data_IF_187745165215
#
_entry.id   IF_187745165215
#
_cell.length_a   1.000
_cell.length_b   1.000
_cell.length_c   1.000
_cell.angle_alpha   90.00
_cell.angle_beta   90.00
_cell.angle_gamma   90.00
#
_symmetry.space_group_name_H-M   'P 1'
#
loop_
_entity.id
_entity.type
_entity.pdbx_description
1 polymer ?
#
# COMPACT_ATOMS: atom_id res chain seq x y z
N UNK A 1 -44.56 -54.87 -30.18
CA UNK A 1 -43.47 -55.09 -30.78
C UNK A 1 -42.78 -53.72 -31.81
N UNK A 2 -42.15 -52.56 -31.51
CA UNK A 2 -41.16 -52.65 -30.28
C UNK A 2 -41.60 -50.77 -30.99
N UNK A 3 -41.11 -50.50 -29.99
CA UNK A 3 -40.76 -48.93 -29.32
C UNK A 3 -39.55 -48.16 -30.20
N UNK A 4 -39.46 -47.10 -30.89
CA UNK A 4 -38.43 -46.37 -31.56
C UNK A 4 -37.87 -45.65 -29.88
N UNK A 5 -36.27 -46.11 -29.54
CA UNK A 5 -35.81 -45.38 -28.39
C UNK A 5 -34.97 -44.11 -29.10
N UNK A 6 -34.79 -43.26 -28.71
CA UNK A 6 -34.21 -42.14 -28.58
C UNK A 6 -33.04 -42.23 -28.16
N UNK A 7 -32.10 -42.57 -28.48
CA UNK A 7 -30.68 -42.62 -28.31
C UNK A 7 -30.19 -40.82 -28.23
N UNK A 8 -30.33 -40.51 -26.98
CA UNK A 8 -29.61 -39.43 -26.09
C UNK A 8 -28.10 -39.72 -26.45
N UNK A 9 -27.19 -39.09 -26.72
CA UNK A 9 -25.85 -38.85 -26.99
C UNK A 9 -25.47 -37.71 -25.58
N UNK A 10 -24.49 -38.02 -24.90
CA UNK A 10 -24.29 -37.11 -23.84
C UNK A 10 -23.66 -35.68 -24.43
N UNK A 11 -23.54 -34.42 -24.23
CA UNK A 11 -22.81 -33.69 -24.53
C UNK A 11 -21.90 -33.59 -23.42
N UNK A 12 -20.66 -33.37 -24.33
CA UNK A 12 -19.31 -33.07 -23.82
C UNK A 12 -19.57 -31.78 -23.48
N UNK A 13 -19.64 -30.99 -22.06
CA UNK A 13 -19.23 -29.65 -21.67
C UNK A 13 -17.77 -29.46 -21.87
N UNK A 14 -17.50 -29.08 -22.82
CA UNK A 14 -16.08 -28.23 -22.45
C UNK A 14 -15.81 -27.14 -21.63
N UNK A 15 -15.06 -27.80 -20.56
CA UNK A 15 -15.09 -26.96 -19.50
C UNK A 15 -13.72 -26.05 -19.73
N UNK A 16 -14.43 -24.81 -19.88
CA UNK A 16 -13.32 -23.07 -20.25
C UNK A 16 -12.31 -23.67 -18.77
N UNK A 17 -11.32 -23.50 -19.16
CA UNK A 17 -10.30 -23.78 -18.48
C UNK A 17 -9.76 -22.31 -18.44
N UNK A 18 -9.95 -21.54 -17.23
CA UNK A 18 -9.68 -20.49 -16.74
C UNK A 18 -8.52 -20.12 -16.97
N UNK A 19 -7.42 -19.82 -17.44
CA UNK A 19 -6.30 -19.74 -17.19
C UNK A 19 -5.92 -18.40 -16.19
N UNK A 20 -5.31 -18.68 -15.34
CA UNK A 20 -5.51 -17.67 -14.54
C UNK A 20 -4.79 -16.21 -14.98
N UNK A 21 -5.10 -15.48 -14.30
CA UNK A 21 -4.83 -14.15 -15.17
C UNK A 21 -3.33 -13.61 -14.33
N UNK A 22 -2.50 -13.44 -15.64
CA UNK A 22 -0.99 -13.45 -15.07
C UNK A 22 -0.48 -12.45 -13.62
N UNK A 23 -0.43 -12.62 -12.96
CA UNK A 23 0.37 -11.63 -11.76
C UNK A 23 0.50 -10.55 -11.56
N UNK A 24 0.31 -9.57 -11.39
CA UNK A 24 0.80 -7.70 -11.91
C UNK A 24 2.39 -8.28 -11.26
N UNK A 25 3.43 -7.39 -11.91
CA UNK A 25 5.37 -7.73 -11.48
C UNK A 25 5.14 -6.74 -10.11
N UNK A 26 6.22 -7.42 -9.12
CA UNK A 26 6.20 -6.56 -8.07
C UNK A 26 7.72 -6.11 -7.73
N UNK A 27 7.88 -4.81 -7.23
CA UNK A 27 9.25 -4.22 -6.71
C UNK A 27 9.54 -5.30 -5.38
N UNK A 28 10.62 -5.65 -5.74
CA UNK A 28 10.70 -6.79 -4.64
C UNK A 28 12.72 -5.78 -3.97
N UNK A 29 12.48 -5.70 -2.99
CA UNK A 29 14.07 -5.15 -2.03
C UNK A 29 14.20 -6.10 -0.75
N UNK A 30 13.79 -7.53 -0.94
CA UNK A 30 14.79 -8.38 -0.45
C UNK A 30 16.41 -8.62 -0.54
N UNK A 31 16.90 -8.08 0.88
CA UNK A 31 18.18 -8.68 0.82
C UNK A 31 18.38 -6.88 0.81
N UNK A 32 17.93 -6.14 0.23
CA UNK A 32 18.45 -4.78 0.41
C UNK A 32 19.07 -4.19 1.38
N UNK A 33 19.76 -3.07 1.55
CA UNK A 33 20.80 -1.89 2.27
C UNK A 33 19.50 -0.80 2.07
N UNK A 34 18.05 -1.01 1.90
CA UNK A 34 16.98 0.11 1.54
C UNK A 34 17.48 0.99 2.32
N UNK A 35 17.41 1.29 3.84
CA UNK A 35 17.37 1.90 4.88
C UNK A 35 18.66 2.50 4.56
N UNK A 36 19.75 2.36 4.66
CA UNK A 36 20.99 3.23 4.96
C UNK A 36 21.77 3.44 3.12
N UNK A 37 21.13 2.61 2.47
CA UNK A 37 21.23 3.12 0.45
C UNK A 37 20.14 4.44 0.35
N UNK A 38 19.54 4.58 0.89
CA UNK A 38 17.83 5.33 0.45
C UNK A 38 17.85 6.41 1.54
N UNK A 39 18.01 6.23 2.97
CA UNK A 39 17.59 7.28 4.21
C UNK A 39 18.70 7.61 4.73
N UNK A 40 19.47 6.57 5.75
CA UNK A 40 20.49 7.19 6.51
C UNK A 40 21.56 7.86 5.72
N UNK A 41 21.99 8.89 6.10
CA UNK A 41 23.25 9.84 5.46
C UNK A 41 23.47 9.80 4.51
N UNK A 42 22.06 10.26 3.73
CA UNK A 42 21.69 10.45 2.55
C UNK A 42 20.92 12.35 2.68
N UNK A 43 20.95 12.67 3.53
CA UNK A 43 20.59 14.16 3.09
C UNK A 43 18.94 13.71 3.03
N UNK A 44 17.93 13.20 3.55
CA UNK A 44 16.84 12.97 3.00
C UNK A 44 15.97 13.70 4.19
N UNK A 45 16.31 14.09 5.46
CA UNK A 45 16.26 14.53 6.61
C UNK A 45 14.58 15.07 6.36
N UNK A 46 14.65 16.67 5.58
CA UNK A 46 14.06 17.78 5.05
C UNK A 46 12.71 17.01 4.73
N UNK A 47 13.12 15.80 3.55
CA UNK A 47 11.72 15.07 3.12
C UNK A 47 11.17 13.88 4.19
N UNK A 48 11.94 13.51 5.29
CA UNK A 48 11.11 12.91 5.99
C UNK A 48 10.69 13.57 7.21
N UNK A 49 10.94 14.94 7.38
CA UNK A 49 9.82 15.29 8.37
C UNK A 49 9.00 16.33 7.61
N UNK A 50 8.97 16.79 6.45
CA UNK A 50 7.92 17.01 6.07
C UNK A 50 6.69 16.20 5.92
N UNK A 51 7.27 14.96 5.14
CA UNK A 51 6.38 13.30 5.06
C UNK A 51 5.24 13.24 6.36
N UNK A 52 6.04 13.29 7.91
CA UNK A 52 5.84 13.04 8.65
C UNK A 52 4.84 14.11 9.22
N UNK A 53 5.11 15.43 8.85
CA UNK A 53 4.50 16.29 9.45
C UNK A 53 3.19 16.58 8.45
N UNK A 54 2.61 16.46 7.29
CA UNK A 54 1.80 16.20 6.76
C UNK A 54 1.06 14.75 6.93
N UNK A 55 1.66 13.50 7.14
CA UNK A 55 0.95 12.34 7.67
C UNK A 55 0.37 12.67 9.04
N UNK A 56 0.67 13.19 9.93
CA UNK A 56 0.34 14.01 11.22
C UNK A 56 -0.70 14.41 10.98
N UNK A 57 -1.42 15.31 10.01
CA UNK A 57 -1.94 16.56 10.02
C UNK A 57 -3.51 15.72 9.43
N UNK A 58 -2.91 14.32 8.60
CA UNK A 58 -3.83 13.72 7.82
C UNK A 58 -4.58 12.37 9.09
N UNK A 59 -3.34 12.01 9.99
CA UNK A 59 -3.93 10.88 10.77
C UNK A 59 -5.05 11.49 11.48
N UNK A 60 -6.53 10.30 12.14
CA UNK A 60 -7.44 10.91 12.78
C UNK A 60 -6.72 11.07 14.56
N UNK A 61 -7.79 11.47 15.31
CA UNK A 61 -7.71 11.66 16.43
C UNK A 61 -7.12 10.08 17.20
N UNK A 62 -7.74 9.18 16.97
CA UNK A 62 -8.05 8.04 17.43
C UNK A 62 -7.54 6.90 16.58
N UNK A 63 -7.80 5.27 16.59
CA UNK A 63 -8.14 4.11 15.80
C UNK A 63 -8.21 3.13 16.70
N UNK A 64 -8.48 2.02 15.87
CA UNK A 64 -8.41 0.74 16.68
C UNK A 64 -7.49 -0.08 15.66
N UNK A 65 -7.29 -0.34 14.56
CA UNK A 65 -6.58 -1.14 13.85
C UNK A 65 -5.79 -0.20 13.04
N UNK A 66 -4.59 -0.01 12.48
CA UNK A 66 -3.99 0.55 11.41
C UNK A 66 -3.31 -0.90 10.65
N UNK A 67 -3.34 -0.75 9.32
CA UNK A 67 -2.82 -0.75 8.34
C UNK A 67 -1.59 -0.14 7.34
N UNK A 68 -0.04 -0.83 7.64
CA UNK A 68 0.87 0.24 6.94
C UNK A 68 1.00 -0.54 5.88
N UNK A 69 0.98 -0.46 4.28
CA UNK A 69 1.32 -1.03 3.29
C UNK A 69 2.39 -0.54 2.90
N UNK A 70 4.09 -1.90 2.66
CA UNK A 70 4.89 -1.37 2.15
C UNK A 70 5.63 -0.47 3.18
N UNK A 71 5.77 -1.36 4.36
CA UNK A 71 6.04 -0.55 5.62
C UNK A 71 7.62 -0.85 6.29
N UNK A 72 8.13 -1.39 5.24
CA UNK A 72 9.51 -1.26 5.01
C UNK A 72 10.20 -1.89 6.58
N UNK A 73 11.03 -1.25 6.78
CA UNK A 73 11.81 -1.15 8.28
C UNK A 73 10.99 -0.37 9.65
N UNK A 74 9.75 0.16 9.38
CA UNK A 74 9.18 0.62 10.21
C UNK A 74 9.03 1.99 10.56
N UNK A 75 9.72 2.48 9.60
CA UNK A 75 10.31 3.87 9.58
C UNK A 75 9.12 5.35 10.26
N UNK A 76 8.24 4.54 9.59
CA UNK A 76 6.25 5.55 9.92
C UNK A 76 5.71 4.84 11.02
N UNK A 77 6.23 3.66 11.66
CA UNK A 77 5.28 3.61 13.33
C UNK A 77 5.09 4.53 14.17
N UNK A 78 5.94 5.23 14.70
CA UNK A 78 6.13 6.31 15.67
C UNK A 78 5.15 7.58 15.39
N UNK A 79 4.61 7.49 13.92
CA UNK A 79 3.19 8.24 13.90
C UNK A 79 1.79 7.61 14.24
N UNK A 80 1.86 6.47 14.61
CA UNK A 80 0.58 5.51 14.61
C UNK A 80 0.40 5.50 15.90
N UNK A 81 0.61 6.40 16.89
CA UNK A 81 0.17 6.40 18.82
C UNK A 81 -0.85 6.13 19.07
N UNK A 82 -1.88 6.83 18.08
CA UNK A 82 -3.60 7.23 17.73
C UNK A 82 -3.86 5.89 17.89
N UNK A 83 -3.00 4.59 17.40
CA UNK A 83 -4.02 3.46 16.74
C UNK A 83 -3.49 2.24 17.95
N UNK A 84 -4.79 1.50 18.47
CA UNK A 84 -4.53 0.49 19.72
C UNK A 84 -3.59 -0.62 18.70
N UNK A 85 -3.33 -1.17 17.31
CA UNK A 85 -3.12 -2.09 16.86
C UNK A 85 -1.83 -1.50 15.52
N UNK A 86 -1.12 -1.89 14.89
CA UNK A 86 -0.67 -1.36 13.51
C UNK A 86 -0.12 -2.86 12.94
N UNK A 87 -0.53 -3.13 12.28
CA UNK A 87 0.02 -4.42 11.17
C UNK A 87 0.85 -3.69 9.94
N UNK A 88 1.93 -3.96 10.13
CA UNK A 88 3.40 -3.49 9.32
C UNK A 88 3.16 -4.53 8.28
N UNK A 89 2.69 -4.43 6.70
CA UNK A 89 2.75 -5.29 5.45
C UNK A 89 3.75 -4.90 4.56
N UNK A 90 5.09 -5.56 4.52
CA UNK A 90 5.66 -5.43 3.32
C UNK A 90 5.94 -6.60 2.15
N UNK A 91 6.26 -6.68 1.21
CA UNK A 91 6.89 -7.76 0.25
C UNK A 91 7.97 -8.53 0.94
N UNK A 92 9.41 -7.69 1.56
CA UNK A 92 10.68 -7.71 1.16
C UNK A 92 10.31 -8.57 2.84
N UNK A 93 10.27 -9.62 3.42
CA UNK A 93 10.36 -10.30 4.58
C UNK A 93 11.85 -9.92 5.45
N UNK A 94 12.90 -9.24 4.88
CA UNK A 94 13.93 -8.70 5.74
C UNK A 94 13.60 -7.51 6.31
N UNK A 95 13.07 -6.36 5.03
CA UNK A 95 13.04 -5.52 5.85
C UNK A 95 12.00 -5.49 6.98
N UNK A 96 10.92 -6.47 7.17
CA UNK A 96 10.32 -6.58 8.36
C UNK A 96 10.48 -7.70 9.69
N UNK A 97 11.78 -8.04 8.84
CA UNK A 97 12.70 -8.74 10.17
C UNK A 97 13.49 -7.31 11.06
N UNK A 98 13.74 -6.65 10.00
CA UNK A 98 14.60 -5.24 10.70
C UNK A 98 13.71 -4.58 11.70
N UNK A 99 11.98 -4.20 11.31
CA UNK A 99 11.42 -3.65 11.85
C UNK A 99 11.00 -4.38 13.12
N UNK A 100 10.99 -5.77 12.93
CA UNK A 100 10.38 -6.28 14.22
C UNK A 100 11.99 -6.18 15.05
N UNK A 101 13.28 -6.27 14.38
CA UNK A 101 14.42 -6.29 15.45
C UNK A 101 14.21 -4.40 16.37
N UNK A 102 13.98 -3.74 15.89
CA UNK A 102 13.32 -2.15 16.60
C UNK A 102 12.72 -2.03 17.07
N UNK A 103 11.30 -2.84 16.90
CA UNK A 103 10.07 -2.18 17.21
C UNK A 103 9.36 -3.42 18.41
N UNK A 104 10.01 -4.87 17.98
CA UNK A 104 10.12 -5.81 18.66
C UNK A 104 8.86 -6.68 18.94
N UNK A 105 8.65 -7.76 19.44
CA UNK A 105 7.54 -8.69 19.51
C UNK A 105 6.26 -8.10 20.19
N UNK A 106 5.48 -7.36 20.53
CA UNK A 106 4.77 -6.64 21.18
C UNK A 106 3.15 -7.02 20.38
N UNK A 107 2.31 -6.99 21.50
CA UNK A 107 0.91 -6.75 20.85
C UNK A 107 0.54 -6.01 19.98
N UNK A 108 0.53 -4.56 20.15
CA UNK A 108 0.72 -3.72 19.56
C UNK A 108 1.22 -3.65 18.38
N UNK A 109 2.64 -4.42 18.06
CA UNK A 109 2.70 -4.70 16.58
C UNK A 109 2.49 -5.92 15.64
N UNK A 110 2.38 -6.05 14.44
CA UNK A 110 1.98 -7.43 13.52
C UNK A 110 2.69 -7.05 12.55
N UNK A 111 3.79 -8.11 12.13
CA UNK A 111 4.57 -8.00 10.64
C UNK A 111 3.73 -9.14 9.40
N UNK A 112 3.87 -8.17 8.47
CA UNK A 112 2.99 -9.64 7.49
C UNK A 112 4.03 -9.32 6.53
N UNK A 113 4.20 -10.55 5.86
CA UNK A 113 5.22 -10.68 4.30
C UNK A 113 4.02 -11.05 3.24
N UNK A 114 3.53 -10.20 2.77
CA UNK A 114 2.31 -10.39 1.55
C UNK A 114 2.92 -9.48 0.04
N UNK A 115 2.00 -9.72 -0.84
CA UNK A 115 1.67 -9.24 -2.16
C UNK A 115 0.53 -8.33 -1.38
N UNK A 116 0.60 -6.93 -2.12
CA UNK A 116 -0.24 -5.88 -1.99
C UNK A 116 -1.41 -5.95 -2.97
N UNK A 117 -1.25 -6.76 -3.95
CA UNK A 117 -2.26 -7.37 -4.90
C UNK A 117 -3.38 -7.84 -4.63
N UNK A 118 -2.97 -9.09 -3.09
CA UNK A 118 -3.65 -10.17 -2.55
C UNK A 118 -3.75 -9.94 -0.84
N UNK A 119 -4.09 -8.77 -0.77
CA UNK A 119 -4.07 -9.01 1.00
C UNK A 119 -4.54 -9.74 1.56
N UNK A 120 -3.99 -10.51 2.72
CA UNK A 120 -4.17 -11.60 3.18
C UNK A 120 -5.55 -11.71 4.66
N UNK A 121 -6.53 -10.74 3.72
CA UNK A 121 -6.68 -10.11 5.49
C UNK A 121 -8.61 -10.22 5.07
N UNK A 122 -9.17 -10.72 6.05
CA UNK A 122 -10.72 -10.38 6.06
C UNK A 122 -11.10 -8.82 6.10
N UNK A 123 -12.47 -8.86 5.24
CA UNK A 123 -13.26 -7.79 4.63
C UNK A 123 -13.22 -6.82 5.92
N UNK A 124 -13.23 -5.57 6.04
CA UNK A 124 -13.93 -4.63 7.03
C UNK A 124 -12.70 -4.38 8.29
N UNK A 125 -11.67 -4.85 8.39
CA UNK A 125 -10.64 -5.42 9.70
C UNK A 125 -10.00 -4.31 9.54
N UNK A 126 -9.75 -2.72 9.00
CA UNK A 126 -9.04 -2.11 9.26
C UNK A 126 -9.86 -0.50 9.18
N UNK A 127 -9.74 0.19 10.33
CA UNK A 127 -10.17 1.92 10.15
C UNK A 127 -8.99 2.56 9.59
N UNK A 128 -8.09 2.38 9.91
CA UNK A 128 -6.71 3.11 9.39
C UNK A 128 -5.86 2.11 8.00
N UNK A 129 -5.83 2.26 7.09
CA UNK A 129 -4.80 2.15 6.15
C UNK A 129 -3.51 3.43 5.66
N UNK A 130 -2.50 2.91 5.38
CA UNK A 130 -1.48 4.22 4.91
C UNK A 130 -0.61 3.22 4.07
N UNK A 131 -0.08 3.98 3.08
CA UNK A 131 0.82 3.73 1.57
C UNK A 131 1.10 4.45 1.24
N UNK A 132 2.34 4.45 1.60
CA UNK A 132 3.11 5.84 1.85
C UNK A 132 4.93 5.56 0.88
N UNK A 133 4.98 6.00 0.05
CA UNK A 133 5.85 5.38 -0.73
C UNK A 133 6.07 4.19 -1.74
N UNK A 134 4.79 3.71 -2.30
CA UNK A 134 4.46 2.75 -2.31
C UNK A 134 3.83 2.23 -3.94
N UNK A 135 3.05 3.33 -3.80
CA UNK A 135 2.14 2.96 -5.23
C UNK A 135 2.69 3.40 -6.66
N UNK A 136 3.78 4.48 -6.49
CA UNK A 136 4.72 4.31 -7.70
C UNK A 136 5.63 3.13 -8.22
N UNK A 137 5.05 1.70 -7.85
CA UNK A 137 6.13 0.43 -7.81
C UNK A 137 4.57 -0.24 -8.49
N UNK A 138 3.17 0.04 -8.44
CA UNK A 138 2.02 -0.32 -8.71
C UNK A 138 2.36 -0.33 -9.52
N UNK A 139 2.07 -1.52 -10.76
CA UNK A 139 1.95 -1.57 -12.47
C UNK A 139 0.03 -1.49 -12.50
N UNK A 140 -0.38 -2.00 -11.47
CA UNK A 140 -2.41 -2.02 -11.57
C UNK A 140 -2.75 -1.35 -10.71
N UNK A 141 -2.82 -0.07 -10.46
CA UNK A 141 -3.08 0.97 -9.35
C UNK A 141 -4.41 0.33 -9.23
N UNK A 142 -5.85 0.40 -10.21
CA UNK A 142 -7.02 -0.13 -9.45
C UNK A 142 -7.08 -1.19 -8.89
N UNK A 143 -6.56 -2.13 -8.80
CA UNK A 143 -6.49 -3.72 -8.15
C UNK A 143 -6.12 -4.00 -7.03
N UNK A 144 -4.60 -2.95 -7.01
CA UNK A 144 -4.18 -2.37 -5.41
C UNK A 144 -5.43 -1.77 -4.70
N UNK A 145 -6.05 -0.57 -4.98
CA UNK A 145 -7.16 0.31 -4.61
C UNK A 145 -8.30 -0.78 -4.28
N UNK A 146 -8.67 -1.67 -5.17
CA UNK A 146 -9.95 -2.27 -4.91
C UNK A 146 -9.86 -3.26 -3.45
N UNK A 147 -8.02 -3.99 -3.22
CA UNK A 147 -7.81 -4.66 -2.26
C UNK A 147 -7.67 -4.31 -1.03
N UNK A 148 -7.27 -2.64 -0.97
CA UNK A 148 -7.61 -1.88 -0.24
C UNK A 148 -8.44 -1.90 0.59
N UNK A 149 -9.36 -1.27 -0.45
CA UNK A 149 -11.07 -0.80 0.11
C UNK A 149 -11.39 -2.11 0.20
N UNK A 150 -11.18 -3.25 0.01
CA UNK A 150 -12.45 -4.63 0.56
C UNK A 150 -11.48 -5.13 2.44
N UNK A 151 -10.43 -4.89 2.45
CA UNK A 151 -10.23 -4.75 3.73
C UNK A 151 -10.24 -3.75 4.98
N UNK A 152 -10.71 -2.78 4.57
CA UNK A 152 -11.33 -1.53 5.38
C UNK A 152 -12.62 -1.39 5.35
N UNK A 153 -12.67 -1.16 7.00
CA UNK A 153 -13.94 -0.86 7.38
C UNK A 153 -14.49 0.06 6.82
N UNK A 154 -15.82 0.65 6.64
CA UNK A 154 -16.71 1.95 5.92
C UNK A 154 -16.13 2.92 6.56
N UNK A 155 -16.11 4.12 6.33
CA UNK A 155 -16.13 5.10 7.32
C UNK A 155 -14.36 4.99 7.68
N UNK A 156 -13.50 4.19 7.35
CA UNK A 156 -12.34 3.69 7.69
C UNK A 156 -11.09 5.23 6.96
N UNK A 157 -10.11 5.44 7.34
CA UNK A 157 -9.15 6.85 7.27
C UNK A 157 -8.34 5.77 6.17
N UNK A 158 -8.69 6.08 4.69
CA UNK A 158 -6.93 5.95 3.81
C UNK A 158 -6.08 6.79 3.99
N UNK A 159 -4.86 6.69 4.23
CA UNK A 159 -3.87 7.75 3.28
C UNK A 159 -2.89 7.12 2.31
N UNK A 160 -2.66 7.61 1.24
CA UNK A 160 -2.22 7.64 0.50
C UNK A 160 -1.22 8.61 -0.07
N UNK A 161 0.28 8.07 -0.49
CA UNK A 161 1.28 9.28 -0.86
C UNK A 161 1.56 8.66 -2.42
N UNK A 162 1.61 9.65 -3.27
CA UNK A 162 2.29 9.28 -4.33
C UNK A 162 3.08 10.32 -5.33
N UNK A 163 4.06 9.46 -6.05
CA UNK A 163 4.77 10.72 -6.67
C UNK A 163 4.19 11.45 -7.95
N UNK A 164 4.49 12.92 -8.10
CA UNK A 164 3.53 13.46 -9.09
C UNK A 164 4.31 14.26 -10.06
N UNK A 165 3.68 13.83 -11.01
CA UNK A 165 4.38 13.77 -12.07
C UNK A 165 4.25 15.42 -12.75
N UNK A 166 3.54 16.07 -12.24
CA UNK A 166 3.36 17.49 -12.09
C UNK A 166 3.94 17.98 -11.55
N UNK A 167 5.00 18.14 -11.05
CA UNK A 167 6.15 18.86 -9.65
C UNK A 167 6.55 19.51 -11.02
N UNK A 168 6.98 20.80 -10.32
CA UNK A 168 7.70 21.90 -11.46
C UNK A 168 8.64 21.95 -12.01
N UNK A 169 10.05 20.94 -11.24
CA UNK A 169 10.83 20.16 -12.29
C UNK A 169 10.74 19.48 -13.66
N UNK A 170 9.41 18.92 -13.30
CA UNK A 170 9.23 17.93 -14.52
C UNK A 170 7.82 19.23 -15.72
N UNK A 171 7.95 20.21 -14.80
CA UNK A 171 7.09 21.24 -15.83
C UNK A 171 8.23 21.98 -16.36
N UNK A 172 8.83 22.59 -15.65
CA UNK A 172 9.97 23.19 -16.75
C UNK A 172 10.84 22.45 -18.04
N UNK A 173 10.95 21.51 -17.47
CA UNK A 173 12.14 20.57 -18.26
C UNK A 173 11.29 19.99 -19.85
N UNK A 174 9.83 20.15 -19.41
CA UNK A 174 8.94 19.84 -20.51
C UNK A 174 8.58 21.13 -21.22
N UNK A 175 8.81 21.95 -20.71
CA UNK A 175 9.04 23.38 -21.07
C UNK A 175 10.05 23.57 -22.24
N UNK A 176 10.88 23.35 -21.57
CA UNK A 176 12.17 22.96 -21.97
C UNK A 176 12.98 21.99 -23.20
N UNK A 177 11.88 21.24 -23.43
CA UNK A 177 11.95 20.34 -24.60
C UNK A 177 13.41 19.51 -23.56
N UNK A 178 13.19 19.04 -22.77
CA UNK A 178 13.99 18.49 -21.73
C UNK A 178 13.59 16.94 -21.49
N UNK A 179 12.42 16.71 -21.81
CA UNK A 179 11.81 15.15 -21.67
C UNK A 179 10.56 14.73 -22.92
N UNK A 180 10.71 13.84 -22.90
CA UNK A 180 10.25 12.95 -24.02
C UNK A 180 8.48 12.92 -23.89
N UNK A 181 7.92 12.82 -22.42
CA UNK A 181 6.81 12.54 -21.61
C UNK A 181 6.26 14.39 -21.24
N UNK A 182 4.60 14.36 -21.39
CA UNK A 182 4.39 15.51 -20.87
C UNK A 182 3.51 15.58 -19.50
N UNK A 183 3.80 16.26 -18.46
CA UNK A 183 3.55 16.11 -17.32
C UNK A 183 1.95 16.47 -17.17
N UNK A 184 1.69 17.18 -18.09
CA UNK A 184 0.30 17.73 -18.43
C UNK A 184 -0.57 16.64 -18.91
N UNK A 185 -0.06 15.63 -19.40
CA UNK A 185 -0.81 13.84 -19.91
C UNK A 185 -1.99 13.61 -18.83
N UNK A 186 -2.61 12.76 -18.96
CA UNK A 186 -3.58 12.47 -17.61
C UNK A 186 -2.79 11.12 -17.14
N UNK A 187 -2.18 10.27 -17.96
CA UNK A 187 -1.99 8.74 -17.82
C UNK A 187 -0.54 8.42 -17.18
N UNK A 188 -0.53 7.64 -16.19
CA UNK A 188 0.46 7.53 -15.56
C UNK A 188 1.96 7.60 -16.30
N UNK A 189 3.25 7.75 -15.92
CA UNK A 189 4.52 7.81 -17.36
C UNK A 189 5.19 6.86 -16.13
N UNK A 190 5.85 5.69 -16.60
CA UNK A 190 6.46 4.86 -16.20
C UNK A 190 7.88 5.19 -16.61
N UNK A 191 8.48 6.01 -15.99
CA UNK A 191 10.07 6.67 -16.29
C UNK A 191 11.69 5.80 -16.21
N UNK A 192 11.50 4.67 -15.29
CA UNK A 192 11.83 3.41 -15.25
C UNK A 192 11.19 2.41 -14.60
N UNK A 193 11.34 1.09 -15.05
CA UNK A 193 10.82 -0.37 -14.92
C UNK A 193 10.09 0.08 -13.38
N UNK A 194 9.07 -0.57 -13.27
CA UNK A 194 8.28 -0.57 -11.56
C UNK A 194 8.44 1.18 -11.11
N UNK A 195 8.66 2.07 -11.95
CA UNK A 195 8.45 3.45 -11.47
C UNK A 195 7.69 4.49 -12.03
N UNK A 196 6.56 4.89 -11.17
CA UNK A 196 5.70 5.58 -11.71
C UNK A 196 4.97 6.73 -11.21
N UNK A 197 4.57 8.21 -12.12
CA UNK A 197 4.73 9.00 -11.53
C UNK A 197 3.17 9.18 -12.28
N UNK A 198 2.37 9.95 -11.16
CA UNK A 198 1.12 10.15 -11.37
C UNK A 198 0.76 11.69 -11.42
N UNK A 199 -0.51 11.75 -12.33
CA UNK A 199 -1.25 13.03 -12.41
C UNK A 199 -2.15 13.26 -11.32
N UNK A 200 -2.15 14.16 -10.56
CA UNK A 200 -3.38 14.38 -9.41
C UNK A 200 -4.68 14.10 -10.07
N UNK A 201 -4.74 14.49 -10.73
CA UNK A 201 -6.62 14.03 -11.34
C UNK A 201 -6.45 12.36 -12.00
N UNK A 202 -5.62 12.14 -12.27
CA UNK A 202 -5.83 10.65 -12.11
C UNK A 202 -5.67 9.69 -10.94
N UNK A 203 -5.08 10.05 -9.81
CA UNK A 203 -5.04 9.56 -8.75
C UNK A 203 -6.53 9.59 -8.02
N UNK A 204 -6.88 11.16 -8.32
CA UNK A 204 -7.90 11.23 -7.55
C UNK A 204 -9.37 10.57 -8.35
N UNK A 205 -8.90 10.18 -9.76
CA UNK A 205 -10.40 9.48 -10.41
C UNK A 205 -9.85 7.69 -9.42
N UNK A 206 -8.88 7.40 -9.78
CA UNK A 206 -8.60 6.27 -8.99
C UNK A 206 -9.30 6.08 -8.15
N UNK A 207 -8.91 6.90 -6.74
CA UNK A 207 -9.70 6.57 -5.68
C UNK A 207 -11.19 6.23 -5.79
N UNK A 208 -11.57 7.38 -5.97
CA UNK A 208 -13.36 7.79 -6.38
C UNK A 208 -13.54 6.26 -7.14
N UNK A 209 -13.09 5.91 -8.25
CA UNK A 209 -13.27 4.29 -8.89
C UNK A 209 -13.19 3.29 -7.66
N UNK A 210 -12.69 3.53 -7.11
CA UNK A 210 -12.46 2.01 -5.38
C UNK A 210 -12.77 2.62 -4.86
N UNK A 211 -14.01 3.46 -4.47
CA UNK A 211 -14.95 3.96 -3.46
C UNK A 211 -14.39 4.53 -2.12
N UNK A 212 -13.27 5.68 -2.79
CA UNK A 212 -12.56 6.26 -1.71
C UNK A 212 -13.20 7.40 -1.69
N UNK A 213 -13.75 8.43 -1.11
CA UNK A 213 -14.07 9.90 -0.95
C UNK A 213 -12.68 10.52 -0.52
N UNK A 214 -11.96 11.36 -1.68
CA UNK A 214 -10.63 12.20 -1.03
C UNK A 214 -11.07 13.52 -0.42
N UNK A 215 -10.71 13.46 0.61
CA UNK A 215 -10.96 14.62 2.03
C UNK A 215 -9.92 16.05 1.56
N UNK A 216 -8.71 15.44 2.57
CA UNK A 216 -7.57 16.63 2.00
C UNK A 216 -6.30 15.94 1.11
N UNK A 217 -6.05 16.75 0.95
CA UNK A 217 -4.25 16.60 0.25
C UNK A 217 -3.11 17.55 0.95
N UNK A 218 -1.87 16.93 0.74
CA UNK A 218 -0.74 17.72 1.61
C UNK A 218 0.47 17.46 0.30
N UNK A 219 0.40 18.26 -0.39
CA UNK A 219 1.57 18.25 -1.32
C UNK A 219 2.95 18.53 -0.54
N UNK A 220 4.18 17.73 -0.36
CA UNK A 220 5.04 17.54 0.53
C UNK A 220 6.50 17.76 -0.46
N UNK A 221 7.99 18.48 0.27
CA UNK A 221 8.77 18.09 -0.59
C UNK A 221 9.19 19.48 -1.44
N UNK A 222 8.88 20.87 -1.51
CA UNK A 222 8.87 21.88 -2.39
C UNK A 222 10.31 22.30 -3.08
N UNK A 223 11.04 22.08 -1.60
CA UNK A 223 12.12 22.23 -1.79
C UNK A 223 13.63 21.45 -2.12
N UNK A 224 12.99 20.21 -3.17
CA UNK A 224 13.99 19.07 -2.97
C UNK A 224 14.90 19.45 -4.06
N UNK A 225 15.35 20.60 -4.35
CA UNK A 225 15.89 21.05 -5.58
C UNK A 225 17.52 21.14 -4.43
N UNK A 226 18.45 20.39 -4.61
CA UNK A 226 19.84 20.12 -4.15
C UNK A 226 20.33 21.67 -3.85
N UNK A 227 20.07 22.56 -4.75
CA UNK A 227 21.18 24.13 -4.69
C UNK A 227 20.29 24.23 -2.88
N UNK A 228 19.02 24.33 -2.81
CA UNK A 228 18.48 25.10 -1.78
C UNK A 228 18.75 24.11 -0.45
N UNK A 229 18.82 23.13 -0.26
CA UNK A 229 19.34 22.24 0.80
C UNK A 229 20.72 22.17 1.40
N UNK A 230 21.60 22.85 0.45
CA UNK A 230 23.02 23.33 0.96
C UNK A 230 23.22 24.43 1.27
N UNK A 231 22.36 25.06 1.05
CA UNK A 231 21.67 26.70 1.73
C UNK A 231 21.33 27.30 2.89
N UNK A 232 20.20 26.66 2.95
CA UNK A 232 19.28 26.75 4.56
C UNK A 232 19.28 25.73 5.02
N UNK A 233 19.44 25.92 6.19
CA UNK A 233 18.98 24.99 7.72
C UNK A 233 17.31 24.06 7.13
N UNK A 234 17.71 22.52 7.90
CA UNK A 234 16.63 21.94 7.44
C UNK A 234 15.24 22.33 8.18
N UNK A 235 15.58 22.98 9.12
CA UNK A 235 14.26 23.49 10.32
C UNK A 235 13.85 24.91 8.99
N UNK A 236 13.85 25.56 8.75
CA UNK A 236 13.91 26.67 8.12
C UNK A 236 12.96 26.34 6.49
N UNK A 237 13.48 25.42 5.68
CA UNK A 237 13.02 24.72 5.01
C UNK A 237 11.72 23.74 5.10
N UNK A 238 11.48 23.07 6.57
CA UNK A 238 10.35 22.11 6.86
C UNK A 238 9.31 23.31 7.09
N UNK A 239 9.96 24.41 7.85
CA UNK A 239 8.78 25.58 8.39
C UNK A 239 7.91 26.08 7.32
N UNK A 240 8.74 26.74 6.15
CA UNK A 240 8.62 26.92 5.23
C UNK A 240 7.61 25.99 4.06
N UNK A 241 7.94 24.61 3.94
CA UNK A 241 7.45 23.72 3.26
C UNK A 241 6.06 23.32 4.07
N UNK A 242 6.03 23.33 5.80
CA UNK A 242 4.57 23.33 6.29
C UNK A 242 3.96 24.16 6.03
N UNK A 243 3.63 24.99 5.87
CA UNK A 243 3.21 26.37 5.40
C UNK A 243 2.31 26.06 4.17
N UNK A 244 3.36 25.78 2.94
CA UNK A 244 2.93 25.49 1.81
C UNK A 244 1.82 23.99 1.78
N UNK A 245 2.06 23.15 2.44
CA UNK A 245 1.45 21.86 2.14
C UNK A 245 -0.40 22.28 2.36
N UNK A 246 -0.62 23.20 2.94
CA UNK A 246 -2.35 23.53 3.15
C UNK A 246 -2.68 24.15 1.61
N UNK A 247 -2.08 24.75 0.97
CA UNK A 247 -2.57 26.04 -0.30
C UNK A 247 -2.85 25.30 -1.30
N UNK A 248 -3.12 24.22 -1.37
CA UNK A 248 -3.42 22.64 -2.70
C UNK A 248 -2.54 23.57 -3.86
N UNK A 249 -1.66 23.56 -4.03
CA UNK A 249 -0.31 23.87 -4.73
C UNK A 249 0.31 22.43 -4.85
N UNK A 250 -0.57 21.65 -6.14
CA UNK A 250 0.09 20.22 -6.69
C UNK A 250 1.10 20.15 -7.26
N UNK A 251 2.31 21.09 -6.97
CA UNK A 251 3.53 21.33 -8.16
C UNK A 251 4.63 20.82 -7.16
N UNK A 252 4.71 20.36 -5.72
CA UNK A 252 5.35 19.35 -5.04
C UNK A 252 5.67 17.78 -5.98
N UNK A 253 7.05 17.10 -5.47
CA UNK A 253 7.70 16.19 -6.12
C UNK A 253 6.26 14.89 -5.50
N UNK A 254 5.89 15.03 -4.21
CA UNK A 254 5.13 14.71 -3.62
C UNK A 254 3.61 14.82 -3.28
N UNK A 255 2.43 13.97 -2.99
CA UNK A 255 1.20 14.36 -2.67
C UNK A 255 0.66 13.24 -1.77
N UNK A 256 0.55 14.07 -0.38
CA UNK A 256 0.06 12.72 0.09
C UNK A 256 -2.03 12.97 0.03
N UNK A 257 -2.53 11.98 0.08
CA UNK A 257 -4.41 12.23 0.23
C UNK A 257 -4.70 11.64 1.35
N UNK A 258 -6.16 11.96 2.09
CA UNK A 258 -6.59 11.62 2.98
C UNK A 258 -7.79 11.63 2.17
N UNK A 259 -8.10 10.00 2.09
CA UNK A 259 -9.57 10.36 2.22
C UNK A 259 -10.55 9.28 2.91
N UNK A 260 -11.64 9.00 2.37
CA UNK A 260 -12.61 8.38 3.54
C UNK A 260 -13.10 6.69 2.82
N UNK A 261 -13.17 5.37 3.06
CA UNK A 261 -13.78 4.57 2.92
C UNK A 261 -14.99 4.73 2.75
N UNK A 262 -16.07 4.47 1.61
CA UNK A 262 -17.33 4.95 1.25
C UNK A 262 -18.31 3.85 2.20
N UNK A 263 -19.34 4.03 2.62
CA UNK A 263 -20.24 3.39 2.72
C UNK A 263 -20.35 4.18 4.46
N UNK A 264 -22.33 3.76 5.18
CA UNK A 264 -22.03 3.86 6.78
C UNK A 264 -20.82 3.17 7.66
N UNK A 265 -20.74 4.08 8.84
CA UNK A 265 -19.77 3.51 9.46
C UNK A 265 -20.02 1.97 10.35
N UNK A 266 -19.48 0.93 10.15
CA UNK A 266 -19.94 -0.30 10.48
C UNK A 266 -18.81 -0.52 11.70
N UNK A 267 -19.58 -1.84 13.06
CA UNK A 267 -18.65 -1.82 13.88
C UNK A 267 -17.52 -2.97 13.43
N UNK A 268 -16.78 -2.23 13.86
CA UNK A 268 -15.23 -3.72 13.14
C UNK A 268 -15.42 -4.90 14.18
N UNK A 269 -15.18 -5.59 13.19
CA UNK A 269 -14.94 -6.62 13.84
C UNK A 269 -13.63 -6.82 14.42
N UNK A 270 -14.46 -7.23 16.17
CA UNK A 270 -13.40 -7.07 17.77
C UNK A 270 -12.82 -9.34 17.39
N UNK A 271 -11.25 -8.91 17.56
CA UNK A 271 -10.82 -10.22 17.45
C UNK A 271 -9.67 -10.38 17.24
N UNK A 272 -8.78 -11.54 17.66
CA UNK A 272 -7.32 -11.90 17.96
C UNK A 272 -6.82 -11.83 16.36
N UNK A 273 -5.52 -11.64 16.79
CA UNK A 273 -4.81 -11.36 15.31
C UNK A 273 -5.11 -12.91 14.44
N UNK A 274 -4.89 -13.55 14.75
CA UNK A 274 -5.35 -14.79 14.41
C UNK A 274 -6.36 -14.94 13.34
N UNK A 275 -7.27 -14.29 13.66
CA UNK A 275 -8.94 -13.97 13.35
C UNK A 275 -9.02 -12.94 12.25
N UNK A 276 -7.66 -12.02 11.73
CA UNK A 276 -8.06 -11.49 10.76
C UNK A 276 -7.56 -11.76 9.34
N UNK A 277 -7.14 -13.06 9.27
CA UNK A 277 -6.79 -13.68 8.11
C UNK A 277 -7.79 -14.22 7.21
N UNK A 278 -7.13 -13.96 6.17
CA UNK A 278 -8.23 -14.81 5.09
C UNK A 278 -7.00 -15.02 3.97
N UNK A 279 -7.22 -16.57 3.09
CA UNK A 279 -6.87 -16.72 2.07
C UNK A 279 -6.16 -15.97 1.41
N UNK A 280 -5.36 -15.94 0.58
CA UNK A 280 -5.06 -14.71 -0.40
C UNK A 280 -5.56 -15.38 -2.00
N UNK A 281 -5.93 -17.02 -1.98
CA UNK A 281 -6.51 -17.32 -3.15
C UNK A 281 -7.89 -17.90 -3.05
N UNK A 282 -8.22 -17.91 -1.75
CA UNK A 282 -9.97 -18.52 -1.68
C UNK A 282 -10.93 -17.68 -0.55
N UNK A 283 -10.03 -16.89 0.20
CA UNK A 283 -10.61 -15.90 0.76
C UNK A 283 -11.25 -16.73 2.08
N UNK A 284 -11.17 -17.96 2.23
CA UNK A 284 -11.58 -18.59 3.52
C UNK A 284 -10.56 -18.65 4.40
N UNK A 285 -11.43 -18.56 5.77
CA UNK A 285 -10.34 -18.65 6.90
C UNK A 285 -9.23 -19.94 7.21
N UNK A 286 -8.20 -19.47 8.11
CA UNK A 286 -7.43 -19.72 8.70
C UNK A 286 -7.55 -20.59 10.09
N UNK A 287 -6.98 -21.91 10.09
CA UNK A 287 -6.59 -22.28 11.57
C UNK A 287 -4.57 -22.27 11.83
N UNK A 288 -4.89 -22.05 13.23
CA UNK A 288 -3.20 -21.68 13.43
C UNK A 288 -2.64 -23.39 14.18
N UNK A 289 -1.46 -23.82 13.64
CA UNK A 289 -1.02 -24.97 13.90
C UNK A 289 0.33 -24.94 14.00
N UNK A 290 0.90 -24.62 15.52
CA UNK A 290 1.91 -23.45 15.77
C UNK A 290 2.47 -22.79 15.00
N UNK A 291 3.55 -23.26 13.82
CA UNK A 291 4.26 -21.80 13.14
C UNK A 291 3.62 -22.15 11.75
N UNK A 292 2.61 -22.89 11.45
CA UNK A 292 1.91 -22.67 9.98
C UNK A 292 0.30 -22.12 10.09
N UNK A 293 0.04 -21.78 8.94
CA UNK A 293 -1.18 -21.49 8.95
C UNK A 293 -2.12 -22.27 8.18
N UNK A 294 -2.85 -23.10 8.03
CA UNK A 294 -3.58 -23.51 6.99
C UNK A 294 -4.68 -23.50 6.95
N UNK A 295 -5.17 -22.94 5.50
CA UNK A 295 -6.71 -22.59 4.76
C UNK A 295 -7.72 -23.58 5.29
N UNK A 296 -8.74 -23.16 6.18
CA UNK A 296 -9.95 -24.14 5.59
C UNK A 296 -10.67 -24.74 4.75
N UNK A 297 -10.48 -24.39 3.46
CA UNK A 297 -10.77 -24.68 2.34
C UNK A 297 -10.48 -25.37 1.03
N UNK A 298 -9.18 -24.74 1.10
CA UNK A 298 -8.21 -25.10 0.00
C UNK A 298 -6.76 -26.17 0.53
N UNK A 299 -6.88 -25.77 1.99
CA UNK A 299 -5.67 -26.83 2.57
C UNK A 299 -3.98 -26.17 2.27
N UNK A 300 -4.36 -25.04 1.81
CA UNK A 300 -3.08 -24.31 1.67
C UNK A 300 -2.04 -23.66 2.89
N UNK A 301 -1.21 -23.72 3.18
CA UNK A 301 -0.09 -23.55 4.10
C UNK A 301 0.59 -22.60 4.00
N UNK A 302 1.03 -21.58 4.68
CA UNK A 302 1.66 -20.38 4.76
C UNK A 302 2.35 -20.33 6.43
N UNK A 303 3.96 -20.05 6.43
CA UNK A 303 4.42 -20.34 7.55
C UNK A 303 4.10 -19.13 8.23
N UNK A 304 4.62 -19.04 9.28
CA UNK A 304 4.49 -17.86 10.59
C UNK A 304 6.25 -18.08 11.05
N UNK A 305 7.04 -17.27 10.44
CA UNK A 305 8.36 -17.20 10.59
C UNK A 305 8.82 -16.31 11.63
N UNK A 306 9.38 -16.66 12.65
CA UNK A 306 9.82 -16.13 13.61
C UNK A 306 9.11 -14.83 14.12
N UNK A 307 7.80 -15.18 14.12
CA UNK A 307 6.42 -14.35 14.79
C UNK A 307 6.08 -13.79 13.13
N UNK A 308 6.64 -13.75 12.13
CA UNK A 308 6.56 -12.76 10.94
C UNK A 308 5.21 -13.62 9.67
N UNK A 309 4.34 -13.61 9.88
CA UNK A 309 3.35 -14.20 8.93
C UNK A 309 3.60 -13.99 7.49
N UNK A 310 4.39 -14.96 6.89
CA UNK A 310 4.57 -15.06 5.63
C UNK A 310 3.39 -15.80 4.19
N UNK A 311 2.73 -14.70 3.68
CA UNK A 311 2.04 -15.01 2.77
C UNK A 311 2.59 -14.65 1.09
N UNK A 312 3.95 -14.43 1.16
CA UNK A 312 4.36 -14.85 -0.43
C UNK A 312 4.23 -15.82 -1.15
N UNK A 313 4.43 -16.60 -0.55
CA UNK A 313 3.86 -18.18 -1.19
C UNK A 313 3.71 -19.33 -0.27
N UNK A 314 2.51 -19.71 -0.61
CA UNK A 314 1.97 -21.07 0.25
C UNK A 314 3.47 -22.58 -0.27
N UNK A 315 3.62 -22.94 0.91
CA UNK A 315 4.51 -24.00 1.60
C UNK A 315 4.62 -24.93 0.26
N UNK A 316 5.20 -25.79 0.12
CA UNK A 316 5.22 -27.07 -1.10
C UNK A 316 4.47 -28.29 0.00
N UNK A 317 3.86 -29.38 -0.19
CA UNK A 317 3.92 -30.14 0.78
C UNK A 317 4.59 -30.39 1.89
N UNK A 318 4.25 -31.34 2.76
CA UNK A 318 5.49 -31.72 3.62
C UNK A 318 6.30 -32.53 3.21
#
# INVERSE_FOLDING_TARGET
>A
MGNIEKANSPVRERGFMVTPEPRPPICDYEGSDYRTRFWEGKGRDYEDRVERIALRSLLPSQGQRLLEIGAGYGRLTNEYHRYQQVVLLDYSFSQLQHAQSQLGRIPRFTYVAADAYRLPFQPGVFDGVTMIRVIHHMANVPLVLAQIRRVMASGGTFILEYANKRNLKAIIRHALRRQSWNPHALEPVEFVELNFDFHPEYMRRELISARFMPLAQRPVSYFRLGLLKNMLPVSLLTAADSALQSTGLLYSPSVFVQSRADGAPAPMTSGDISTLFACPECGSPFTQQEDTLVCTRDGLRYAIRDGIYDFKAPLDEP
#
